data_IF_631445549588
#
_entry.id   IF_631445549588
#
_cell.length_a   1.000
_cell.length_b   1.000
_cell.length_c   1.000
_cell.angle_alpha   90.00
_cell.angle_beta   90.00
_cell.angle_gamma   90.00
#
_symmetry.space_group_name_H-M   'P 1'
#
loop_
_entity.id
_entity.type
_entity.pdbx_description
1 polymer ?
#
# COMPACT_ATOMS: atom_id res chain seq x y z
N UNK A 1 -22.23 28.16 10.49
CA UNK A 1 -21.11 28.17 9.45
C UNK A 1 -20.88 29.62 8.68
N UNK A 2 -20.30 30.61 8.36
CA UNK A 2 -20.53 30.98 7.50
C UNK A 2 -20.30 30.55 6.46
N UNK A 3 -21.01 31.11 5.08
CA UNK A 3 -21.48 30.43 4.02
C UNK A 3 -19.72 30.93 3.65
N UNK A 4 -18.94 29.59 3.15
CA UNK A 4 -17.58 29.72 2.07
C UNK A 4 -17.85 30.09 0.69
N UNK A 5 -17.58 31.29 0.22
CA UNK A 5 -17.91 32.04 -1.10
C UNK A 5 -18.03 30.62 -1.89
N UNK A 6 -18.35 30.86 -3.00
CA UNK A 6 -18.68 29.77 -3.77
C UNK A 6 -17.90 29.68 -4.64
N UNK A 7 -16.70 30.79 -4.55
CA UNK A 7 -15.14 31.04 -5.37
C UNK A 7 -14.40 30.28 -4.27
N UNK A 8 -14.32 30.18 -3.08
CA UNK A 8 -13.69 29.54 -2.25
C UNK A 8 -13.74 28.21 -2.40
N UNK A 9 -15.13 27.36 -2.36
CA UNK A 9 -15.23 26.50 -2.57
C UNK A 9 -14.45 25.43 -3.95
N UNK A 10 -14.91 25.90 -4.95
CA UNK A 10 -14.61 26.27 -6.83
C UNK A 10 -12.76 26.13 -5.89
N UNK A 11 -12.60 26.59 -5.55
CA UNK A 11 -10.65 26.86 -5.89
C UNK A 11 -10.32 25.43 -5.26
N UNK A 12 -10.93 24.98 -3.54
CA UNK A 12 -10.47 23.65 -3.28
C UNK A 12 -11.06 22.41 -3.82
N UNK A 13 -12.06 22.47 -5.03
CA UNK A 13 -12.11 21.25 -5.71
C UNK A 13 -11.39 21.37 -6.74
N UNK A 14 -11.10 22.42 -7.29
CA UNK A 14 -9.91 22.38 -8.36
C UNK A 14 -8.99 21.82 -8.12
N UNK A 15 -7.87 22.32 -6.93
CA UNK A 15 -6.82 21.76 -6.45
C UNK A 15 -7.10 20.29 -6.26
N UNK A 16 -8.27 20.54 -5.30
CA UNK A 16 -8.18 17.98 -5.29
C UNK A 16 -8.32 17.65 -6.30
N UNK A 17 -9.15 18.19 -7.56
CA UNK A 17 -9.48 17.09 -8.88
C UNK A 17 -8.12 17.99 -10.02
N UNK A 18 -7.32 18.16 -9.97
CA UNK A 18 -5.80 18.67 -10.74
C UNK A 18 -5.36 17.50 -10.64
N UNK A 19 -4.89 16.78 -9.08
CA UNK A 19 -4.53 15.30 -8.99
C UNK A 19 -4.62 14.38 -9.74
N UNK A 20 -6.00 14.67 -10.40
CA UNK A 20 -6.35 13.15 -10.76
C UNK A 20 -6.03 13.74 -12.55
N UNK A 21 -5.80 14.99 -12.67
CA UNK A 21 -5.95 15.58 -14.64
C UNK A 21 -4.99 15.20 -15.05
N UNK A 22 -3.69 13.88 -14.57
CA UNK A 22 -2.89 13.70 -15.16
C UNK A 22 -3.61 12.17 -16.20
N UNK A 23 -4.49 11.94 -16.31
CA UNK A 23 -5.46 10.98 -16.92
C UNK A 23 -7.29 11.19 -16.81
N UNK A 24 -7.73 11.06 -17.79
CA UNK A 24 -9.08 11.11 -18.12
C UNK A 24 -9.91 9.67 -17.66
N UNK A 25 -9.08 8.67 -17.64
CA UNK A 25 -9.44 7.61 -16.84
C UNK A 25 -9.26 7.49 -14.90
N UNK A 26 -8.68 7.96 -15.03
CA UNK A 26 -8.84 8.58 -13.30
C UNK A 26 -9.97 9.03 -12.73
N UNK A 27 -9.83 10.50 -13.80
CA UNK A 27 -10.88 11.48 -13.61
C UNK A 27 -12.58 10.74 -13.67
N UNK A 28 -12.77 9.87 -14.61
CA UNK A 28 -13.97 9.14 -15.21
C UNK A 28 -14.01 8.35 -13.95
N UNK A 29 -13.11 7.55 -13.10
CA UNK A 29 -13.37 6.35 -11.87
C UNK A 29 -13.77 7.16 -10.83
N UNK A 30 -12.88 8.45 -11.01
CA UNK A 30 -13.18 9.27 -9.47
C UNK A 30 -14.88 9.56 -9.60
N UNK A 31 -14.99 10.48 -10.74
CA UNK A 31 -16.78 10.31 -10.98
C UNK A 31 -17.40 9.19 -10.89
N UNK A 32 -17.24 7.91 -11.46
CA UNK A 32 -18.11 6.80 -10.41
C UNK A 32 -18.34 6.52 -9.29
N UNK A 33 -17.23 6.58 -8.83
CA UNK A 33 -16.93 6.39 -7.14
C UNK A 33 -18.09 7.70 -6.36
N UNK A 34 -17.77 9.12 -6.79
CA UNK A 34 -17.95 9.85 -5.61
C UNK A 34 -19.62 10.03 -6.44
N UNK A 35 -20.36 9.58 -7.42
CA UNK A 35 -21.68 9.56 -7.99
C UNK A 35 -22.07 8.01 -7.85
N UNK A 36 -21.76 7.15 -7.25
CA UNK A 36 -22.10 5.74 -7.16
C UNK A 36 -23.74 5.90 -6.66
N UNK A 37 -24.15 6.62 -6.05
CA UNK A 37 -25.15 6.54 -5.44
C UNK A 37 -26.42 6.93 -6.18
N UNK A 38 -25.93 7.40 -7.39
CA UNK A 38 -26.79 8.18 -8.30
C UNK A 38 -25.78 8.21 -10.12
N UNK A 39 -26.46 6.97 -10.65
CA UNK A 39 -25.64 6.33 -11.67
C UNK A 39 -25.66 7.33 -12.75
N UNK A 40 -26.77 8.16 -13.01
CA UNK A 40 -27.12 9.45 -13.79
C UNK A 40 -26.42 10.58 -13.95
N UNK A 41 -25.77 10.65 -12.96
CA UNK A 41 -25.08 11.74 -12.84
C UNK A 41 -23.41 11.93 -13.99
N UNK A 42 -22.83 10.24 -13.20
CA UNK A 42 -21.62 10.14 -14.07
C UNK A 42 -21.68 9.34 -15.27
N UNK A 43 -23.18 8.76 -15.84
CA UNK A 43 -23.37 8.43 -16.95
C UNK A 43 -23.14 9.81 -18.02
N UNK A 44 -24.15 11.16 -17.10
CA UNK A 44 -24.39 11.89 -18.33
C UNK A 44 -22.92 12.71 -18.77
N UNK A 45 -22.02 12.28 -17.66
CA UNK A 45 -20.33 12.85 -17.88
C UNK A 45 -19.90 11.94 -18.73
N UNK A 46 -20.42 10.52 -18.78
CA UNK A 46 -19.48 9.85 -20.03
C UNK A 46 -20.39 9.90 -21.68
N UNK A 47 -22.10 10.25 -21.79
CA UNK A 47 -22.51 10.19 -22.88
C UNK A 47 -22.34 11.39 -23.18
N UNK A 48 -23.06 12.61 -22.26
CA UNK A 48 -23.56 13.87 -23.09
C UNK A 48 -22.18 15.01 -22.81
N UNK A 49 -21.29 14.79 -22.18
CA UNK A 49 -20.27 15.48 -21.86
C UNK A 49 -19.11 14.91 -22.66
N UNK A 50 -18.74 13.65 -22.41
CA UNK A 50 -17.43 13.51 -22.71
C UNK A 50 -17.56 12.93 -24.81
N UNK A 51 -18.31 12.35 -24.81
CA UNK A 51 -18.52 11.68 -26.52
C UNK A 51 -18.57 12.78 -27.74
N UNK A 52 -18.96 14.45 -26.81
CA UNK A 52 -19.07 15.36 -27.77
C UNK A 52 -18.18 15.91 -27.43
N UNK A 53 -17.12 16.22 -26.90
CA UNK A 53 -16.12 16.89 -26.66
C UNK A 53 -14.24 16.43 -26.89
N UNK A 54 -14.37 16.89 -27.41
CA UNK A 54 -12.20 16.85 -28.27
C UNK A 54 -11.51 16.08 -27.58
N UNK A 55 -10.91 14.89 -27.60
CA UNK A 55 -10.00 14.53 -26.71
C UNK A 55 -9.39 14.98 -26.10
N UNK A 56 -8.23 16.24 -26.50
CA UNK A 56 -7.44 16.98 -25.60
C UNK A 56 -8.01 18.09 -24.69
N UNK A 57 -9.36 18.22 -24.41
CA UNK A 57 -10.36 18.81 -24.00
C UNK A 57 -11.03 17.98 -22.50
N UNK A 58 -11.17 16.91 -22.79
CA UNK A 58 -11.59 16.09 -22.24
C UNK A 58 -11.84 15.68 -20.92
N UNK A 59 -10.21 15.48 -19.72
CA UNK A 59 -10.09 15.93 -18.92
C UNK A 59 -10.37 16.97 -17.72
N UNK A 60 -10.16 18.22 -18.82
CA UNK A 60 -11.07 19.38 -18.07
C UNK A 60 -11.92 19.48 -18.10
N UNK A 61 -13.21 19.09 -19.04
CA UNK A 61 -14.42 18.72 -19.31
C UNK A 61 -14.88 17.88 -17.99
N UNK A 62 -14.15 16.66 -17.93
CA UNK A 62 -14.37 15.59 -16.76
C UNK A 62 -14.11 16.56 -15.09
N UNK A 63 -13.52 16.74 -15.23
CA UNK A 63 -12.83 18.27 -13.76
C UNK A 63 -14.57 18.81 -13.48
N UNK A 64 -14.69 19.98 -14.67
CA UNK A 64 -15.22 20.83 -14.73
C UNK A 64 -16.51 20.69 -14.49
N UNK A 65 -17.14 19.46 -15.29
CA UNK A 65 -18.45 18.37 -14.53
C UNK A 65 -18.73 18.06 -13.12
N UNK A 66 -17.65 17.42 -12.47
CA UNK A 66 -17.50 17.23 -11.18
C UNK A 66 -17.25 18.20 -10.39
N UNK A 67 -16.93 19.07 -10.70
CA UNK A 67 -16.57 20.52 -9.52
C UNK A 67 -18.46 21.19 -9.77
N UNK A 68 -18.85 21.23 -11.04
CA UNK A 68 -19.95 22.23 -11.45
C UNK A 68 -21.17 21.09 -10.39
N UNK A 69 -21.16 19.84 -10.34
CA UNK A 69 -22.43 19.16 -10.17
C UNK A 69 -21.93 18.92 -8.52
N UNK A 70 -20.92 19.08 -8.17
CA UNK A 70 -20.57 18.95 -6.50
C UNK A 70 -21.20 20.17 -6.18
N UNK A 71 -21.07 21.24 -6.79
CA UNK A 71 -21.06 23.05 -6.17
C UNK A 71 -22.94 22.83 -6.28
N UNK A 72 -23.28 22.13 -7.02
CA UNK A 72 -24.42 22.53 -7.96
C UNK A 72 -25.61 22.00 -6.21
N UNK A 73 -25.01 20.26 -5.85
CA UNK A 73 -25.36 19.39 -4.88
C UNK A 73 -25.56 20.40 -3.31
N UNK A 74 -24.12 21.47 -3.42
CA UNK A 74 -23.92 21.89 -2.21
C UNK A 74 -24.58 23.21 -1.79
N UNK A 75 -25.11 23.61 -2.99
CA UNK A 75 -25.69 24.93 -2.84
C UNK A 75 -27.53 24.90 -3.13
N UNK A 76 -27.95 23.39 -3.27
CA UNK A 76 -29.38 23.25 -3.11
C UNK A 76 -29.67 23.33 -4.47
N UNK A 77 -29.21 23.88 -5.32
CA UNK A 77 -29.68 23.67 -6.88
C UNK A 77 -29.42 22.59 -8.08
N UNK A 78 -29.55 21.36 -7.41
CA UNK A 78 -28.72 20.27 -8.13
C UNK A 78 -29.98 20.27 -9.42
N UNK A 79 -30.24 19.15 -10.48
CA UNK A 79 -31.27 18.99 -11.58
C UNK A 79 -32.18 18.26 -11.17
N UNK A 80 -31.55 17.60 -9.76
CA UNK A 80 -32.43 16.45 -8.67
C UNK A 80 -33.44 17.20 -7.77
N UNK A 81 -33.50 18.17 -7.99
CA UNK A 81 -33.81 19.24 -6.83
C UNK A 81 -34.03 18.70 -5.18
N UNK A 82 -34.62 18.61 -4.10
CA UNK A 82 -34.65 18.21 -3.19
C UNK A 82 -34.16 16.72 -2.66
N UNK A 83 -34.22 15.84 -3.78
CA UNK A 83 -33.61 14.65 -3.85
C UNK A 83 -31.99 14.16 -3.93
N UNK A 84 -31.54 14.99 -4.01
CA UNK A 84 -30.13 14.92 -2.97
C UNK A 84 -29.97 14.63 -1.81
N UNK A 85 -30.55 15.00 -1.05
CA UNK A 85 -30.85 14.25 0.52
C UNK A 85 -31.41 12.91 0.70
N UNK A 86 -32.83 12.58 -0.35
CA UNK A 86 -33.00 11.50 -0.51
C UNK A 86 -32.24 10.23 -1.57
N UNK A 87 -31.34 10.56 -2.15
CA UNK A 87 -30.33 10.04 -2.98
C UNK A 87 -29.10 9.85 -2.12
N UNK A 88 -29.17 10.36 -0.81
CA UNK A 88 -28.20 10.06 0.10
C UNK A 88 -26.73 10.67 0.13
N UNK A 89 -26.78 11.90 -0.91
CA UNK A 89 -25.57 12.92 -1.48
C UNK A 89 -25.03 13.45 -0.09
N UNK A 90 -23.39 13.42 0.03
CA UNK A 90 -22.95 14.65 0.88
C UNK A 90 -23.69 15.80 0.66
N UNK A 91 -23.93 16.50 1.38
CA UNK A 91 -24.77 17.52 1.67
C UNK A 91 -23.06 18.80 2.32
N UNK A 92 -22.44 18.27 2.54
CA UNK A 92 -21.09 19.32 3.27
C UNK A 92 -19.57 18.72 2.12
N UNK A 93 -19.42 20.13 1.69
CA UNK A 93 -17.97 19.90 0.77
C UNK A 93 -17.11 19.24 1.15
N UNK A 94 -16.66 19.43 3.18
CA UNK A 94 -15.63 18.46 3.84
C UNK A 94 -15.77 17.50 3.61
N UNK A 95 -16.80 16.47 3.50
CA UNK A 95 -17.35 15.32 3.10
C UNK A 95 -16.55 14.71 1.32
N UNK A 96 -17.14 16.03 0.41
CA UNK A 96 -16.29 15.35 -0.82
C UNK A 96 -14.58 15.74 -1.12
N UNK A 97 -14.37 16.30 -0.24
CA UNK A 97 -12.89 17.16 -0.21
C UNK A 97 -12.33 15.35 0.65
N UNK A 98 -12.92 14.85 1.65
CA UNK A 98 -12.24 14.03 2.22
C UNK A 98 -12.15 12.47 1.36
N UNK A 99 -13.62 12.49 0.73
CA UNK A 99 -13.83 11.08 -0.04
C UNK A 99 -12.84 11.07 -0.75
N UNK A 100 -12.49 12.22 -1.75
CA UNK A 100 -11.59 12.31 -3.04
C UNK A 100 -10.15 12.29 -2.49
N UNK A 101 -9.84 12.21 -1.17
CA UNK A 101 -8.52 12.50 -0.89
C UNK A 101 -8.20 10.51 -0.70
N UNK A 102 -9.14 9.77 -0.12
CA UNK A 102 -9.44 8.42 -0.37
C UNK A 102 -9.26 7.77 -1.11
N UNK A 103 -10.05 8.18 -2.56
CA UNK A 103 -10.58 7.72 -4.02
C UNK A 103 -9.36 7.83 -4.64
N UNK A 104 -8.35 8.98 -4.36
CA UNK A 104 -7.20 9.14 -4.93
C UNK A 104 -6.07 7.94 -4.29
N UNK A 105 -6.04 7.11 -2.91
CA UNK A 105 -5.54 6.58 -2.68
C UNK A 105 -5.74 5.16 -3.56
N UNK A 106 -7.12 5.00 -3.37
CA UNK A 106 -7.68 3.60 -3.82
C UNK A 106 -6.98 3.72 -5.33
N UNK A 107 -7.60 4.24 -6.27
CA UNK A 107 -7.03 4.45 -7.66
C UNK A 107 -6.00 4.45 -7.71
N UNK A 108 -4.81 5.25 -7.17
CA UNK A 108 -2.75 4.88 -7.27
C UNK A 108 -3.24 3.73 -7.30
N UNK A 109 -3.72 2.88 -5.89
CA UNK A 109 -3.02 1.76 -5.57
C UNK A 109 -3.76 0.55 -6.50
N UNK A 110 -4.56 0.74 -7.65
CA UNK A 110 -4.35 -0.16 -8.66
C UNK A 110 -3.03 0.60 -10.16
N UNK A 111 -3.22 1.92 -10.53
CA UNK A 111 -2.80 2.34 -11.39
C UNK A 111 -1.36 2.10 -11.30
N UNK A 112 -0.59 1.78 -10.32
CA UNK A 112 0.90 1.39 -10.03
C UNK A 112 1.10 0.07 -10.37
N UNK A 113 -0.10 -1.07 -10.70
CA UNK A 113 0.05 -2.20 -10.90
C UNK A 113 0.21 -3.02 -12.36
N UNK A 114 -0.31 -1.39 -13.24
CA UNK A 114 -0.29 -1.45 -14.75
C UNK A 114 0.96 -0.96 -15.54
N UNK A 115 2.13 -0.94 -14.62
CA UNK A 115 2.84 -0.58 -15.06
C UNK A 115 2.96 0.78 -15.70
N UNK A 116 2.05 1.82 -15.68
CA UNK A 116 2.14 3.53 -15.80
C UNK A 116 3.29 3.67 -15.40
N UNK A 117 4.53 4.56 -16.22
CA UNK A 117 5.68 4.77 -15.49
C UNK A 117 5.56 5.70 -14.45
N UNK A 118 6.61 6.01 -13.67
CA UNK A 118 6.52 6.85 -12.81
C UNK A 118 6.70 8.65 -12.76
N UNK A 119 5.58 8.85 -14.16
CA UNK A 119 5.35 10.34 -14.96
C UNK A 119 4.04 10.94 -14.27
N UNK A 120 3.78 10.51 -12.46
CA UNK A 120 2.75 11.45 -11.83
C UNK A 120 3.94 11.76 -10.98
N UNK A 121 4.45 12.85 -10.65
CA UNK A 121 5.17 13.92 -9.55
C UNK A 121 4.99 13.68 -8.13
N UNK A 122 3.70 13.10 -7.93
CA UNK A 122 2.57 12.80 -6.85
C UNK A 122 3.91 12.31 -5.63
N UNK A 123 3.58 12.67 -4.15
CA UNK A 123 4.03 11.70 -3.20
C UNK A 123 3.67 9.85 -3.44
N UNK A 124 4.89 9.24 -3.19
CA UNK A 124 4.20 8.08 -3.19
C UNK A 124 3.80 7.33 -1.51
N UNK A 125 2.49 6.90 -1.98
CA UNK A 125 2.22 6.86 -0.40
C UNK A 125 3.38 5.19 -0.25
N UNK A 126 3.83 4.97 1.23
CA UNK A 126 4.33 3.12 1.52
C UNK A 126 3.58 3.07 2.52
N UNK A 127 2.93 2.17 2.41
CA UNK A 127 2.46 0.83 2.82
C UNK A 127 2.93 0.54 3.97
N UNK A 128 2.64 0.22 5.19
CA UNK A 128 3.53 -0.55 6.45
C UNK A 128 2.37 -1.71 6.39
N UNK A 129 2.90 -3.00 6.87
CA UNK A 129 2.26 -4.24 7.15
C UNK A 129 1.66 -4.17 8.72
N UNK A 130 0.51 -4.66 9.31
CA UNK A 130 0.29 -4.76 10.68
C UNK A 130 -0.92 -6.06 11.12
N UNK A 131 0.28 -7.02 11.57
CA UNK A 131 -0.79 -8.43 12.32
C UNK A 131 -1.98 -7.81 12.91
N UNK A 132 -3.32 -8.33 12.44
CA UNK A 132 -4.25 -8.33 13.66
C UNK A 132 -4.50 -9.90 14.59
N UNK A 133 -4.20 -9.32 15.69
CA UNK A 133 -4.03 -10.41 17.45
C UNK A 133 -5.76 -10.68 17.30
N UNK A 134 -5.82 -12.44 18.13
CA UNK A 134 -6.99 -12.82 17.88
C UNK A 134 -7.99 -12.50 16.50
N UNK A 135 -7.74 -12.18 15.10
CA UNK A 135 -8.50 -11.80 14.78
C UNK A 135 -9.61 -12.91 14.30
N UNK A 136 -10.89 -12.89 14.67
CA UNK A 136 -11.96 -13.91 14.63
C UNK A 136 -13.26 -12.59 13.57
N UNK A 137 -13.24 -12.38 12.67
CA UNK A 137 -14.23 -11.63 11.64
C UNK A 137 -14.93 -12.76 11.49
N UNK A 138 -16.65 -11.64 11.95
CA UNK A 138 -17.94 -12.46 11.74
C UNK A 138 -18.13 -13.19 10.40
N UNK A 139 -19.16 -14.40 10.49
CA UNK A 139 -19.83 -15.13 8.99
C UNK A 139 -20.44 -13.48 8.25
N UNK A 140 -21.14 -13.04 9.03
CA UNK A 140 -21.71 -11.65 8.10
C UNK A 140 -20.74 -10.63 8.31
N UNK A 141 -20.24 -10.08 7.42
CA UNK A 141 -19.28 -8.99 7.49
C UNK A 141 -19.99 -7.41 6.75
N UNK A 142 -20.79 -7.01 8.00
CA UNK A 142 -21.78 -5.75 7.66
C UNK A 142 -20.79 -4.49 7.35
N UNK A 143 -20.14 -4.75 5.70
CA UNK A 143 -19.18 -3.64 4.94
C UNK A 143 -19.94 -1.93 5.08
N UNK A 144 -21.47 -1.87 4.94
CA UNK A 144 -21.47 -0.73 4.63
C UNK A 144 -21.87 0.05 6.54
N UNK A 145 -21.85 -1.19 7.71
CA UNK A 145 -21.57 -0.44 9.13
C UNK A 145 -20.10 0.01 9.38
N UNK A 146 -19.16 -0.37 8.68
CA UNK A 146 -17.49 -0.32 9.07
C UNK A 146 -17.13 1.35 9.66
N UNK A 147 -17.73 2.24 8.85
CA UNK A 147 -17.44 3.83 8.57
C UNK A 147 -18.42 3.96 10.46
N UNK A 148 -19.40 3.80 10.45
CA UNK A 148 -20.06 3.78 12.01
C UNK A 148 -19.25 3.48 12.87
N UNK A 149 -18.96 1.90 13.07
CA UNK A 149 -18.14 1.46 13.78
C UNK A 149 -17.01 2.03 14.06
N UNK A 150 -16.19 2.36 13.62
CA UNK A 150 -14.60 2.42 13.73
C UNK A 150 -15.05 3.81 14.48
N UNK A 151 -15.78 4.92 14.05
CA UNK A 151 -16.53 5.85 14.58
C UNK A 151 -16.82 6.41 16.02
N UNK A 152 -17.50 4.70 16.45
CA UNK A 152 -17.80 4.35 17.31
C UNK A 152 -16.58 4.11 18.39
N UNK A 153 -15.73 3.71 18.11
CA UNK A 153 -14.71 3.01 18.61
C UNK A 153 -13.30 3.82 18.84
N UNK A 154 -13.37 5.11 18.40
CA UNK A 154 -12.57 6.77 18.30
C UNK A 154 -12.99 7.04 20.11
N UNK A 155 -11.80 7.48 20.57
CA UNK A 155 -12.31 8.21 21.55
C UNK A 155 -13.30 9.48 21.33
N UNK A 156 -14.06 9.56 22.54
CA UNK A 156 -15.13 10.56 22.66
C UNK A 156 -13.94 11.95 22.73
N UNK A 157 -12.92 11.57 23.71
CA UNK A 157 -12.48 13.30 23.95
C UNK A 157 -11.25 13.59 22.62
N UNK A 158 -11.75 12.94 21.47
CA UNK A 158 -11.29 13.85 20.10
C UNK A 158 -12.54 13.92 18.90
N UNK A 159 -12.54 14.60 18.42
CA UNK A 159 -13.19 14.84 17.14
C UNK A 159 -12.20 14.10 16.10
N UNK A 160 -13.29 13.28 14.99
CA UNK A 160 -12.59 12.55 14.04
C UNK A 160 -13.54 12.51 12.90
N UNK A 161 -13.00 12.56 11.45
CA UNK A 161 -13.47 12.01 10.24
C UNK A 161 -12.94 11.18 9.94
N UNK A 162 -13.94 9.91 9.72
CA UNK A 162 -13.91 8.94 8.83
C UNK A 162 -14.65 8.85 7.54
N UNK A 163 -13.95 8.41 6.54
CA UNK A 163 -14.44 7.97 5.54
C UNK A 163 -13.75 6.31 5.06
N UNK A 164 -14.74 5.78 4.46
CA UNK A 164 -14.83 4.49 4.12
C UNK A 164 -14.73 4.80 2.73
N UNK A 165 -14.23 3.75 1.96
CA UNK A 165 -14.09 3.03 0.35
C UNK A 165 -14.17 2.03 0.33
N UNK A 166 -15.00 0.94 -0.90
CA UNK A 166 -15.17 -0.11 -0.85
C UNK A 166 -14.34 -0.55 -1.94
N UNK A 167 -13.84 -1.58 -2.40
CA UNK A 167 -13.50 -1.81 -3.98
C UNK A 167 -13.60 -3.56 -3.84
N UNK A 168 -14.59 -3.70 -5.07
CA UNK A 168 -15.10 -4.86 -5.44
C UNK A 168 -13.80 -5.36 -6.51
N UNK A 169 -13.30 -4.86 -7.27
CA UNK A 169 -12.26 -5.29 -8.24
C UNK A 169 -13.48 -6.02 -9.51
N UNK A 170 -13.09 -6.49 -10.26
CA UNK A 170 -14.00 -6.51 -11.51
C UNK A 170 -14.70 -8.35 -11.25
N UNK A 171 -16.18 -7.91 -11.25
CA UNK A 171 -17.06 -8.92 -11.22
C UNK A 171 -16.84 -9.58 -9.91
N UNK A 172 -16.88 -9.06 -8.85
CA UNK A 172 -17.26 -9.37 -7.40
C UNK A 172 -17.92 -9.26 -6.98
N UNK A 173 -19.12 -9.65 -6.07
CA UNK A 173 -19.92 -9.47 -5.64
C UNK A 173 -19.48 -8.86 -3.64
N UNK A 174 -18.50 -9.16 -3.46
CA UNK A 174 -18.11 -8.72 -2.28
C UNK A 174 -16.84 -7.77 -2.46
N UNK A 175 -16.30 -7.18 -1.83
CA UNK A 175 -15.34 -6.23 -1.62
C UNK A 175 -13.60 -7.16 -1.42
N UNK A 176 -12.79 -6.84 -2.34
CA UNK A 176 -12.05 -7.78 -2.66
C UNK A 176 -10.90 -6.82 -1.29
N UNK A 177 -10.75 -5.16 -0.97
CA UNK A 177 -10.25 -4.80 -0.01
C UNK A 177 -11.26 -3.08 0.03
N UNK A 178 -10.68 -2.60 1.43
CA UNK A 178 -11.61 -1.64 2.16
C UNK A 178 -10.59 -0.62 2.66
N UNK A 179 -10.76 0.84 1.81
CA UNK A 179 -9.87 1.37 2.68
C UNK A 179 -10.83 2.42 3.28
N UNK A 180 -9.73 2.78 4.40
CA UNK A 180 -10.38 3.64 5.55
C UNK A 180 -9.44 5.37 5.07
N UNK A 181 -9.91 6.51 5.40
CA UNK A 181 -9.54 7.47 5.42
C UNK A 181 -9.51 7.68 6.99
N UNK A 182 -9.05 8.09 7.89
CA UNK A 182 -9.26 8.91 9.36
C UNK A 182 -8.62 10.07 9.79
N UNK A 183 -8.87 11.13 9.69
CA UNK A 183 -8.21 12.08 10.39
C UNK A 183 -8.85 12.64 11.89
N UNK A 184 -8.12 12.62 13.46
CA UNK A 184 -8.58 12.84 14.15
C UNK A 184 -7.90 13.93 15.63
N UNK A 185 -8.72 15.43 15.80
CA UNK A 185 -8.05 16.08 16.29
C UNK A 185 -8.35 16.08 17.89
N UNK A 186 -7.71 16.20 18.97
CA UNK A 186 -8.46 16.39 20.37
C UNK A 186 -9.18 17.41 20.18
N UNK A 187 -10.76 17.17 21.30
CA UNK A 187 -11.71 18.30 21.16
C UNK A 187 -10.79 19.26 22.26
N UNK A 188 -11.26 20.58 21.91
CA UNK A 188 -11.13 22.15 22.97
C UNK A 188 -12.09 22.85 22.92
N UNK A 189 -12.96 23.55 23.70
CA UNK A 189 -13.77 24.60 24.13
C UNK A 189 -14.80 24.80 22.65
N UNK A 190 -13.63 24.75 21.53
CA UNK A 190 -14.43 25.61 20.57
C UNK A 190 -14.38 24.78 19.14
N UNK A 191 -15.34 24.18 19.12
CA UNK A 191 -15.98 22.99 18.23
C UNK A 191 -15.44 24.06 16.14
N UNK A 192 -15.65 25.18 16.53
CA UNK A 192 -15.19 25.60 15.13
C UNK A 192 -13.66 25.76 14.78
N UNK A 193 -13.23 25.37 15.83
CA UNK A 193 -11.45 25.79 15.60
C UNK A 193 -10.93 23.85 15.54
N UNK A 194 -11.74 23.55 16.39
CA UNK A 194 -11.51 21.75 16.20
C UNK A 194 -11.99 21.65 14.93
N UNK A 195 -13.30 21.64 13.99
CA UNK A 195 -13.19 21.51 13.01
C UNK A 195 -12.49 21.76 11.85
N UNK A 196 -11.85 23.82 11.97
CA UNK A 196 -10.62 23.94 11.05
C UNK A 196 -9.00 23.31 11.30
N UNK A 197 -9.03 22.93 12.21
CA UNK A 197 -7.62 21.91 13.00
C UNK A 197 -8.02 20.17 11.86
N UNK A 198 -9.30 20.21 12.16
CA UNK A 198 -9.45 18.54 11.58
C UNK A 198 -9.16 18.70 10.05
N UNK A 199 -10.26 19.84 9.24
CA UNK A 199 -9.19 19.80 7.62
C UNK A 199 -8.17 19.86 7.67
N UNK A 200 -7.47 20.54 8.20
CA UNK A 200 -5.93 20.79 7.86
C UNK A 200 -4.86 19.83 8.23
N UNK A 201 -5.18 19.07 9.28
CA UNK A 201 -4.35 17.84 10.13
C UNK A 201 -4.73 16.84 8.45
N UNK A 202 -3.54 16.01 8.50
CA UNK A 202 -2.93 15.20 7.71
C UNK A 202 -3.43 14.31 7.69
N UNK A 203 -4.38 13.57 6.86
CA UNK A 203 -5.12 12.00 7.45
C UNK A 203 -4.45 10.95 7.28
N UNK A 204 -4.86 9.50 7.93
CA UNK A 204 -3.83 8.31 7.91
C UNK A 204 -4.70 7.54 7.23
N UNK A 205 -4.11 6.97 6.08
CA UNK A 205 -5.04 5.85 5.20
C UNK A 205 -4.46 4.08 5.92
N UNK A 206 -5.52 3.72 5.67
CA UNK A 206 -5.59 1.89 5.76
C UNK A 206 -6.02 1.56 5.00
N UNK A 207 -5.46 0.67 4.61
CA UNK A 207 -6.31 -0.95 3.99
C UNK A 207 -6.74 -1.72 4.38
N UNK A 208 -7.47 -2.50 4.42
CA UNK A 208 -7.96 -3.85 4.52
C UNK A 208 -8.40 -5.19 3.84
N UNK A 209 -7.76 -6.12 3.90
CA UNK A 209 -8.43 -7.34 3.28
C UNK A 209 -9.13 -8.19 4.05
N UNK A 210 -10.54 -8.03 3.46
CA UNK A 210 -11.40 -9.28 4.01
C UNK A 210 -10.95 -10.74 4.08
N UNK A 211 -11.36 -11.29 5.38
CA UNK A 211 -11.04 -12.35 5.93
C UNK A 211 -9.28 -12.28 6.01
N UNK A 212 -8.69 -11.59 6.54
CA UNK A 212 -7.33 -11.44 6.43
C UNK A 212 -6.70 -11.14 7.74
N UNK A 213 -5.88 -11.29 8.82
CA UNK A 213 -5.87 -11.10 9.44
C UNK A 213 -4.53 -10.28 9.91
N UNK A 214 -4.87 -8.88 8.80
CA UNK A 214 -3.53 -7.95 8.56
C UNK A 214 -3.93 -6.90 8.32
N UNK A 215 -3.80 -5.53 8.22
CA UNK A 215 -3.90 -4.44 7.61
C UNK A 215 -2.30 -3.89 7.38
N UNK A 216 -3.21 -2.48 6.83
CA UNK A 216 -1.87 -2.10 5.86
C UNK A 216 -2.17 -0.10 6.26
N UNK A 217 -1.23 0.52 7.13
CA UNK A 217 -1.17 2.05 7.00
C UNK A 217 -0.06 2.95 5.85
N UNK A 218 -0.45 3.95 5.83
CA UNK A 218 0.14 4.73 5.07
C UNK A 218 1.63 5.38 6.04
N UNK A 219 1.39 5.01 7.72
CA UNK A 219 2.59 5.47 8.29
C UNK A 219 3.35 4.23 8.81
N UNK A 220 4.04 4.16 9.47
CA UNK A 220 4.83 3.18 10.32
C UNK A 220 4.66 3.28 11.77
N UNK A 221 4.31 5.08 11.94
CA UNK A 221 3.95 5.21 13.51
C UNK A 221 2.63 5.53 13.26
N UNK A 222 1.75 5.10 14.14
CA UNK A 222 0.47 6.66 14.41
C UNK A 222 -0.12 6.19 15.71
N UNK A 223 -1.26 6.94 15.86
CA UNK A 223 -1.73 7.56 17.46
C UNK A 223 -2.44 6.04 17.92
N UNK A 224 -1.64 4.76 19.00
CA UNK A 224 -2.48 3.88 19.00
C UNK A 224 -3.51 3.91 19.37
N UNK A 225 -4.31 4.09 19.81
CA UNK A 225 -5.91 4.53 19.90
C UNK A 225 -6.58 4.35 18.38
N UNK A 226 -5.73 4.99 17.87
CA UNK A 226 -6.59 4.71 15.96
C UNK A 226 -6.44 3.44 15.62
N UNK A 227 -5.34 2.95 16.72
CA UNK A 227 -4.72 1.34 16.05
C UNK A 227 -5.77 0.56 16.47
N UNK A 228 -6.07 0.65 18.09
CA UNK A 228 -6.90 0.12 18.74
C UNK A 228 -8.45 0.68 18.13
N UNK A 229 -9.03 1.14 18.12
CA UNK A 229 -10.18 1.32 17.57
C UNK A 229 -10.20 0.80 16.19
N UNK A 230 -9.15 1.21 15.41
CA UNK A 230 -9.46 -0.23 14.10
C UNK A 230 -9.48 -1.10 14.15
N UNK A 231 -8.31 -2.21 14.88
CA UNK A 231 -8.60 -3.53 15.55
C UNK A 231 -9.75 -4.40 16.16
N UNK A 232 -10.19 -3.17 16.63
CA UNK A 232 -11.71 -3.36 17.59
C UNK A 232 -12.93 -3.70 15.91
N UNK A 233 -12.41 -2.61 15.38
CA UNK A 233 -13.15 -2.31 14.26
C UNK A 233 -13.41 -3.51 13.21
N UNK A 234 -12.58 -4.52 13.26
CA UNK A 234 -11.73 -5.36 12.75
C UNK A 234 -11.84 -7.05 13.19
N UNK A 235 -12.75 -6.54 14.83
CA UNK A 235 -12.77 -8.41 15.06
C UNK A 235 -11.71 -8.61 15.49
N UNK A 236 -10.48 -7.54 16.24
CA UNK A 236 -9.03 -7.88 16.77
C UNK A 236 -9.03 -7.51 18.08
N UNK A 237 -8.38 -8.26 18.91
CA UNK A 237 -7.84 -7.75 20.54
C UNK A 237 -7.08 -6.53 20.08
N UNK A 238 -5.95 -6.58 19.24
CA UNK A 238 -4.74 -5.27 19.29
C UNK A 238 -4.25 -5.27 18.31
N UNK A 239 -3.03 -4.86 17.94
CA UNK A 239 -2.13 -5.57 16.18
C UNK A 239 -0.93 -5.25 16.56
N UNK A 240 0.26 -5.73 16.06
CA UNK A 240 1.59 -5.54 15.88
C UNK A 240 2.04 -5.05 14.56
N UNK A 241 3.19 -4.68 14.25
CA UNK A 241 4.03 -4.06 13.15
C UNK A 241 4.67 -5.13 13.05
N UNK A 242 4.53 -5.07 11.48
CA UNK A 242 5.74 -6.23 10.97
C UNK A 242 6.58 -5.62 10.00
N UNK A 243 8.23 -5.73 9.84
CA UNK A 243 9.21 -5.08 9.17
C UNK A 243 8.29 -5.54 7.72
N UNK A 244 7.54 -5.04 7.36
CA UNK A 244 7.12 -5.43 5.65
C UNK A 244 6.58 -3.63 5.29
N UNK A 245 7.40 -3.02 4.11
CA UNK A 245 6.73 -1.78 3.70
C UNK A 245 6.94 -1.94 2.38
N UNK A 246 6.15 -0.95 2.01
CA UNK A 246 6.40 -1.06 0.09
C UNK A 246 5.45 -0.06 -0.54
N UNK A 247 5.54 0.22 -1.57
CA UNK A 247 4.74 1.01 -2.52
C UNK A 247 3.45 0.39 -3.13
N UNK A 248 3.37 -0.98 -2.98
CA UNK A 248 2.34 -1.56 -3.19
C UNK A 248 1.92 -2.60 -2.46
N UNK A 249 0.11 -2.49 -2.05
CA UNK A 249 -0.92 -3.63 -1.25
C UNK A 249 -0.98 -4.66 -1.66
N UNK A 250 -0.56 -5.30 -3.18
CA UNK A 250 -1.29 -6.62 -3.87
C UNK A 250 0.48 -7.19 -3.84
N UNK A 251 1.23 -6.67 -3.43
CA UNK A 251 2.64 -7.06 -3.64
C UNK A 251 3.48 -7.33 -1.86
N UNK A 252 2.76 -6.30 -1.22
CA UNK A 252 2.68 -6.35 0.28
C UNK A 252 1.93 -7.75 0.45
N UNK A 253 0.59 -8.16 0.14
CA UNK A 253 -0.36 -9.17 0.61
C UNK A 253 0.68 -10.43 -0.04
N UNK A 254 1.18 -10.41 -1.30
CA UNK A 254 1.75 -11.40 -1.72
C UNK A 254 3.00 -11.52 -0.89
N UNK A 255 3.94 -11.06 -0.40
CA UNK A 255 4.76 -11.16 0.18
C UNK A 255 4.28 -12.37 1.34
N UNK A 256 3.63 -11.78 1.89
CA UNK A 256 2.85 -12.02 3.59
C UNK A 256 2.27 -13.11 2.82
N UNK A 257 1.37 -13.51 1.80
CA UNK A 257 1.06 -14.94 1.89
C UNK A 257 1.87 -16.18 1.57
N UNK A 258 2.99 -15.58 0.96
CA UNK A 258 4.17 -16.55 0.75
C UNK A 258 4.69 -16.99 1.97
N UNK A 259 4.93 -16.41 3.11
CA UNK A 259 5.89 -16.51 3.98
C UNK A 259 4.52 -17.15 4.80
N UNK A 260 2.96 -16.81 4.91
CA UNK A 260 2.20 -17.60 6.01
C UNK A 260 2.38 -19.02 5.67
N UNK A 261 2.93 -19.63 4.33
CA UNK A 261 2.26 -20.79 3.68
C UNK A 261 1.23 -20.82 2.68
N UNK A 262 -0.06 -19.92 3.09
CA UNK A 262 -1.22 -19.71 2.71
C UNK A 262 -1.60 -19.51 1.27
N UNK A 263 -0.18 -19.84 0.23
CA UNK A 263 -0.52 -19.85 -1.94
C UNK A 263 0.71 -21.22 -1.65
N UNK A 264 0.06 -21.53 -2.56
CA UNK A 264 0.92 -22.52 -4.04
C UNK A 264 1.36 -21.10 -4.06
N UNK A 265 2.83 -21.37 -5.08
CA UNK A 265 3.59 -20.48 -6.07
C UNK A 265 2.54 -19.77 -6.81
N UNK A 266 2.38 -18.82 -7.11
CA UNK A 266 1.32 -17.88 -7.99
C UNK A 266 2.56 -17.34 -9.23
N UNK A 267 2.46 -18.06 -10.09
CA UNK A 267 3.37 -17.07 -10.97
C UNK A 267 2.86 -16.25 -12.01
N UNK A 268 2.74 -14.91 -10.99
CA UNK A 268 2.86 -13.38 -11.26
C UNK A 268 3.66 -12.82 -12.77
N UNK A 269 3.44 -13.39 -13.61
CA UNK A 269 3.80 -12.91 -14.53
C UNK A 269 4.07 -13.28 -15.99
N UNK A 270 2.51 -14.00 -16.27
CA UNK A 270 2.23 -14.52 -17.99
C UNK A 270 0.96 -14.59 -17.66
N UNK A 271 0.30 -13.57 -18.52
CA UNK A 271 -1.03 -14.03 -18.98
C UNK A 271 -0.88 -15.38 -19.57
N UNK A 272 -1.76 -16.19 -19.68
CA UNK A 272 -1.92 -17.33 -20.43
C UNK A 272 -1.84 -17.31 -21.82
N UNK A 273 -0.96 -17.04 -23.15
CA UNK A 273 -1.09 -17.22 -24.10
C UNK A 273 -1.14 -18.64 -23.94
N UNK A 274 -2.39 -18.93 -24.95
CA UNK A 274 -2.95 -20.14 -25.06
C UNK A 274 -1.17 -20.83 -26.14
N UNK A 275 -0.90 -22.50 -25.44
CA UNK A 275 -0.15 -22.73 -26.53
C UNK A 275 1.16 -22.79 -26.68
N UNK A 276 2.29 -22.73 -25.11
CA UNK A 276 3.46 -22.25 -25.50
C UNK A 276 3.88 -23.66 -24.74
N UNK A 277 4.89 -24.63 -25.03
CA UNK A 277 5.21 -25.75 -24.40
C UNK A 277 6.06 -25.20 -23.19
N UNK A 278 6.03 -26.48 -22.39
CA UNK A 278 6.61 -25.93 -21.33
C UNK A 278 8.40 -25.74 -21.46
N UNK A 279 8.98 -24.51 -20.83
CA UNK A 279 10.40 -24.02 -21.04
C UNK A 279 11.06 -25.32 -20.08
N UNK A 280 10.91 -25.75 -19.15
CA UNK A 280 11.98 -27.13 -18.59
C UNK A 280 12.28 -27.86 -19.26
N UNK A 281 11.86 -28.25 -20.73
CA UNK A 281 12.47 -29.37 -21.97
C UNK A 281 13.38 -28.47 -23.11
N UNK A 282 13.96 -28.00 -22.82
CA UNK A 282 14.53 -27.52 -24.13
C UNK A 282 16.01 -26.80 -23.19
N UNK A 283 16.60 -27.92 -22.99
CA UNK A 283 18.07 -27.99 -22.36
C UNK A 283 18.97 -29.50 -22.56
N UNK A 284 18.32 -30.24 -23.95
CA UNK A 284 18.63 -31.35 -24.38
C UNK A 284 18.82 -31.18 -25.76
N UNK A 285 19.60 -30.22 -26.45
CA UNK A 285 19.80 -29.90 -28.15
C UNK A 285 20.78 -28.95 -28.04
N UNK A 286 22.10 -29.01 -28.34
CA UNK A 286 22.97 -28.18 -28.85
C UNK A 286 22.89 -28.24 -30.52
N UNK A 287 23.49 -27.26 -31.46
CA UNK A 287 23.58 -25.75 -31.44
C UNK A 287 23.10 -25.58 -33.04
N UNK A 288 22.62 -24.50 -33.73
CA UNK A 288 23.33 -24.24 -35.23
C UNK A 288 22.67 -22.68 -35.23
N UNK A 289 23.57 -21.64 -35.05
CA UNK A 289 23.10 -20.21 -36.44
C UNK A 289 22.13 -19.43 -35.75
N UNK A 290 22.18 -18.60 -35.03
CA UNK A 290 23.05 -17.59 -35.79
C UNK A 290 23.85 -16.32 -34.81
N UNK A 291 24.62 -15.78 -34.66
CA UNK A 291 25.57 -14.56 -33.94
C UNK A 291 24.67 -13.37 -35.45
N UNK A 292 23.81 -12.48 -34.52
CA UNK A 292 23.93 -11.02 -35.12
C UNK A 292 22.45 -11.01 -34.77
N UNK A 293 22.37 -9.27 -33.70
CA UNK A 293 21.42 -8.50 -33.18
C UNK A 293 20.81 -8.89 -31.77
N UNK A 294 22.25 -8.20 -30.68
CA UNK A 294 21.70 -8.38 -29.63
C UNK A 294 22.72 -7.52 -29.19
N UNK A 295 23.59 -6.54 -29.61
CA UNK A 295 24.15 -5.16 -29.06
C UNK A 295 23.11 -4.32 -29.00
N UNK A 296 22.21 -3.62 -28.94
CA UNK A 296 21.76 -2.59 -28.02
C UNK A 296 21.64 -2.78 -26.20
N UNK A 297 23.03 -1.89 -25.53
CA UNK A 297 22.85 -1.65 -24.52
C UNK A 297 21.83 -1.19 -23.65
N UNK A 298 21.05 -2.06 -23.31
CA UNK A 298 20.32 -1.65 -21.80
C UNK A 298 21.69 -1.64 -21.13
N UNK A 299 21.45 -0.54 -20.50
CA UNK A 299 22.21 0.17 -19.57
C UNK A 299 21.30 -0.17 -18.40
N UNK A 300 20.94 -1.09 -18.40
CA UNK A 300 20.23 -2.27 -16.68
C UNK A 300 21.07 -1.80 -15.87
N UNK A 301 20.77 -0.75 -14.51
CA UNK A 301 21.82 -0.76 -13.45
C UNK A 301 21.90 -2.17 -12.91
N UNK A 302 22.83 -2.30 -11.73
CA UNK A 302 23.08 -3.67 -11.70
C UNK A 302 21.78 -4.55 -10.32
N UNK A 303 21.47 -5.20 -10.87
CA UNK A 303 19.95 -5.99 -10.30
C UNK A 303 20.31 -5.56 -8.48
N UNK A 304 21.56 -6.14 -8.00
CA UNK A 304 22.05 -5.97 -6.90
C UNK A 304 23.05 -4.73 -6.70
N UNK A 305 23.09 -3.93 -5.87
CA UNK A 305 23.77 -2.51 -5.64
C UNK A 305 24.88 -2.99 -4.25
N UNK A 306 24.30 -3.91 -3.42
CA UNK A 306 24.95 -4.23 -2.00
C UNK A 306 24.24 -5.51 -1.60
N UNK A 307 25.83 -6.86 -1.36
CA UNK A 307 25.47 -7.55 -0.83
C UNK A 307 26.22 -7.52 0.31
N UNK A 308 25.62 -7.63 1.39
CA UNK A 308 26.80 -7.56 2.77
C UNK A 308 26.35 -9.28 3.92
N UNK A 309 27.29 -9.59 3.97
CA UNK A 309 26.89 -10.69 5.08
C UNK A 309 28.02 -10.27 6.40
N UNK A 310 27.13 -9.96 7.85
CA UNK A 310 27.83 -9.65 9.10
C UNK A 310 27.77 -11.21 9.91
N UNK A 311 28.62 -11.25 10.26
CA UNK A 311 28.26 -12.47 11.20
C UNK A 311 28.37 -12.10 12.73
N UNK A 312 28.06 -12.30 13.87
CA UNK A 312 27.93 -12.12 14.81
C UNK A 312 28.58 -13.01 16.13
N UNK A 313 29.02 -13.81 15.32
CA UNK A 313 29.82 -14.69 15.71
C UNK A 313 31.71 -14.17 16.37
N UNK A 314 31.86 -13.87 17.67
CA UNK A 314 33.67 -13.59 17.55
C UNK A 314 33.96 -14.71 16.80
N UNK A 315 34.29 -15.23 15.42
CA UNK A 315 35.47 -15.78 14.84
C UNK A 315 36.71 -15.33 15.33
N UNK A 316 37.64 -16.26 16.41
CA UNK A 316 38.68 -16.43 16.35
C UNK A 316 39.32 -16.99 15.17
N UNK A 317 39.76 -16.21 13.75
CA UNK A 317 40.54 -16.87 12.79
C UNK A 317 41.35 -18.05 13.01
N UNK A 318 42.21 -17.60 13.94
CA UNK A 318 43.41 -17.98 14.15
C UNK A 318 43.35 -19.59 14.84
N UNK A 319 42.39 -19.97 15.63
CA UNK A 319 41.76 -21.11 16.38
C UNK A 319 41.15 -22.15 15.47
N UNK A 320 40.19 -21.36 14.80
CA UNK A 320 38.98 -22.24 13.68
C UNK A 320 40.02 -22.85 12.47
N UNK A 321 41.27 -22.00 12.06
CA UNK A 321 42.21 -22.59 10.98
C UNK A 321 42.56 -23.92 11.85
N UNK A 322 43.17 -23.38 13.24
CA UNK A 322 43.87 -24.82 13.21
C UNK A 322 43.41 -26.07 13.80
N UNK A 323 42.09 -25.41 14.25
CA UNK A 323 41.29 -26.89 14.61
C UNK A 323 40.63 -27.93 13.46
N UNK A 324 40.25 -26.73 12.43
CA UNK A 324 40.30 -27.45 10.59
C UNK A 324 41.58 -28.26 10.15
N UNK A 325 42.57 -27.58 10.11
CA UNK A 325 44.05 -28.62 10.22
C UNK A 325 44.34 -29.18 11.07
N UNK A 326 43.85 -29.83 12.16
CA UNK A 326 44.01 -31.10 13.05
C UNK A 326 42.85 -31.79 13.05
N UNK A 327 42.34 -31.73 12.28
CA UNK A 327 41.35 -32.78 11.74
C UNK A 327 40.33 -33.01 12.75
N UNK A 328 40.02 -32.17 13.57
CA UNK A 328 38.96 -32.12 14.72
C UNK A 328 38.04 -31.11 13.86
N UNK A 329 36.37 -31.54 13.90
CA UNK A 329 35.55 -30.95 13.19
C UNK A 329 35.66 -29.52 14.08
N UNK A 330 35.78 -28.96 13.82
CA UNK A 330 36.18 -27.39 14.99
C UNK A 330 34.40 -27.15 14.93
N UNK A 331 33.62 -26.75 16.56
CA UNK A 331 32.41 -25.73 16.58
C UNK A 331 31.49 -27.08 16.58
N UNK A 332 30.84 -27.76 17.67
CA UNK A 332 29.66 -27.37 18.23
C UNK A 332 29.23 -25.97 18.69
N UNK A 333 28.97 -25.41 17.62
CA UNK A 333 28.37 -23.44 17.55
C UNK A 333 27.23 -24.17 18.29
N UNK A 334 26.76 -23.72 19.08
CA UNK A 334 25.73 -23.40 19.67
C UNK A 334 24.79 -22.88 18.30
N UNK A 335 24.93 -21.43 18.45
CA UNK A 335 24.42 -20.46 17.20
C UNK A 335 25.42 -19.61 16.46
N UNK A 336 25.09 -19.81 15.16
CA UNK A 336 25.53 -19.31 14.29
C UNK A 336 24.70 -18.34 13.49
N UNK A 337 25.05 -17.14 13.88
CA UNK A 337 24.31 -15.73 13.51
C UNK A 337 25.03 -15.13 12.77
N UNK A 338 24.04 -15.28 11.27
CA UNK A 338 24.23 -14.47 10.01
C UNK A 338 23.31 -13.52 10.02
N UNK A 339 23.51 -12.01 9.64
CA UNK A 339 22.93 -11.61 8.86
C UNK A 339 23.07 -10.87 7.63
N UNK A 340 22.12 -11.42 6.71
CA UNK A 340 22.18 -10.87 5.06
C UNK A 340 21.41 -10.03 4.81
N UNK A 341 22.62 -8.69 4.40
CA UNK A 341 21.60 -7.18 4.06
C UNK A 341 21.73 -6.88 2.58
N UNK A 342 21.06 -7.51 1.73
CA UNK A 342 21.11 -7.11 -0.05
C UNK A 342 20.23 -6.18 -0.08
N UNK A 343 20.55 -5.10 -1.11
CA UNK A 343 19.79 -3.87 -1.19
C UNK A 343 20.13 -3.55 -3.05
N UNK A 344 19.23 -2.99 -3.75
CA UNK A 344 19.21 -3.09 -5.33
C UNK A 344 18.59 -2.77 -5.58
N UNK A 345 17.84 -2.14 -6.99
CA UNK A 345 16.51 -2.04 -7.49
C UNK A 345 15.94 -2.99 -7.84
N UNK A 346 16.35 -4.16 -7.55
CA UNK A 346 15.34 -5.57 -7.80
C UNK A 346 16.22 -7.02 -7.64
N UNK A 347 16.80 -6.56 -6.17
CA UNK A 347 17.62 -7.54 -5.14
C UNK A 347 17.06 -9.18 -5.50
N UNK A 348 15.75 -9.48 -5.92
CA UNK A 348 15.36 -10.88 -6.42
C UNK A 348 16.33 -11.15 -8.03
N UNK A 349 16.14 -10.38 -8.73
CA UNK A 349 16.76 -10.72 -9.98
C UNK A 349 17.94 -10.69 -9.52
N UNK A 350 18.67 -9.60 -8.86
CA UNK A 350 20.10 -9.72 -8.64
C UNK A 350 20.88 -11.54 -7.85
N UNK A 351 19.93 -11.43 -7.19
CA UNK A 351 20.02 -12.77 -6.21
C UNK A 351 19.90 -14.02 -7.50
N UNK A 352 19.08 -14.19 -8.17
CA UNK A 352 18.96 -15.13 -9.57
C UNK A 352 20.14 -14.81 -10.42
N UNK A 353 20.27 -13.60 -10.74
CA UNK A 353 21.29 -13.39 -11.49
C UNK A 353 22.64 -14.55 -11.10
N UNK A 354 23.11 -13.63 -9.94
CA UNK A 354 24.35 -14.78 -8.47
C UNK A 354 24.05 -15.63 -8.78
N UNK A 355 22.84 -16.39 -8.32
CA UNK A 355 22.78 -17.69 -8.81
C UNK A 355 23.11 -18.80 -10.09
N UNK A 356 22.66 -17.69 -11.48
CA UNK A 356 22.77 -18.24 -12.56
C UNK A 356 24.27 -18.07 -13.22
N UNK A 357 24.84 -16.96 -12.59
CA UNK A 357 26.12 -16.81 -12.81
C UNK A 357 27.49 -17.34 -12.37
N UNK A 358 27.00 -17.48 -10.90
CA UNK A 358 27.75 -19.08 -10.45
C UNK A 358 27.74 -20.11 -11.00
N UNK A 359 28.84 -20.20 -12.11
CA UNK A 359 29.32 -21.72 -12.88
C UNK A 359 30.11 -22.42 -11.83
N UNK A 360 30.25 -22.09 -10.73
CA UNK A 360 31.01 -22.75 -9.19
C UNK A 360 30.21 -23.89 -8.71
N UNK A 361 29.93 -25.45 -8.97
CA UNK A 361 29.47 -26.17 -8.33
C UNK A 361 29.09 -26.48 -7.28
N UNK A 362 29.62 -25.46 -6.14
CA UNK A 362 29.49 -24.74 -4.53
C UNK A 362 28.33 -24.85 -4.22
N UNK A 363 27.88 -24.08 -5.29
CA UNK A 363 26.16 -23.35 -4.56
C UNK A 363 24.80 -24.00 -5.08
N UNK A 364 25.51 -25.11 -6.32
CA UNK A 364 24.14 -26.07 -6.77
C UNK A 364 22.88 -26.60 -5.91
N UNK A 365 23.11 -27.50 -4.60
CA UNK A 365 22.79 -28.02 -3.74
C UNK A 365 21.62 -26.97 -2.52
N UNK A 366 22.75 -25.85 -2.09
CA UNK A 366 22.95 -24.91 -0.84
C UNK A 366 22.14 -23.98 -1.10
N UNK A 367 21.32 -23.46 -2.21
CA UNK A 367 20.68 -22.13 -1.52
C UNK A 367 19.25 -22.75 -0.47
N UNK A 368 19.50 -21.65 0.50
CA UNK A 368 18.19 -21.92 1.09
C UNK A 368 17.00 -21.56 0.17
N UNK A 369 15.80 -22.53 1.19
CA UNK A 369 14.76 -22.30 0.08
C UNK A 369 13.82 -20.95 0.00
N UNK A 370 13.75 -20.17 0.96
CA UNK A 370 13.20 -19.25 1.17
C UNK A 370 14.28 -17.74 -0.24
N UNK A 371 15.53 -18.52 -0.63
CA UNK A 371 16.16 -17.64 -1.59
C UNK A 371 15.98 -18.77 -3.12
N UNK A 372 15.44 -19.79 -3.08
CA UNK A 372 14.78 -20.37 -3.89
C UNK A 372 13.20 -19.81 -4.58
N UNK A 373 12.85 -19.49 -3.53
CA UNK A 373 11.11 -19.37 -3.88
C UNK A 373 11.48 -17.59 -4.10
N UNK A 374 12.11 -16.91 -4.25
CA UNK A 374 12.37 -15.60 -4.81
C UNK A 374 11.89 -14.96 -6.01
N UNK A 375 11.81 -15.65 -6.51
CA UNK A 375 10.97 -15.92 -7.85
C UNK A 375 9.59 -15.49 -8.15
N UNK A 376 9.38 -15.57 -7.20
CA UNK A 376 7.67 -15.80 -7.14
C UNK A 376 6.96 -14.53 -6.03
N UNK A 377 8.34 -13.89 -5.55
CA UNK A 377 8.18 -12.54 -4.81
C UNK A 377 7.55 -11.37 -5.53
N UNK A 378 6.61 -10.92 -5.75
CA UNK A 378 6.54 -9.63 -6.67
C UNK A 378 7.42 -8.56 -6.86
N UNK A 379 7.57 -7.50 -7.63
CA UNK A 379 8.29 -6.43 -7.97
C UNK A 379 8.42 -5.71 -6.62
N UNK A 380 9.31 -5.89 -5.26
CA UNK A 380 9.44 -5.20 -4.34
C UNK A 380 11.13 -4.90 -3.83
N UNK A 381 11.09 -3.78 -3.61
CA UNK A 381 11.97 -3.10 -2.54
C UNK A 381 11.69 -3.32 -1.19
N UNK A 382 12.61 -4.19 -0.62
CA UNK A 382 12.28 -4.27 1.14
C UNK A 382 13.46 -3.45 1.29
N UNK A 383 12.93 -2.36 2.48
CA UNK A 383 13.72 -1.84 3.39
C UNK A 383 13.59 -2.50 4.77
N UNK A 384 14.69 -2.72 4.87
CA UNK A 384 14.95 -3.69 5.97
C UNK A 384 15.17 -2.46 7.33
N UNK A 385 14.73 -2.17 8.34
CA UNK A 385 15.48 -1.49 8.88
C UNK A 385 16.09 -1.71 9.97
N UNK A 386 17.08 -1.19 10.02
CA UNK A 386 18.15 -1.96 10.96
C UNK A 386 17.57 -1.59 12.38
N UNK A 387 17.54 -2.53 13.71
CA UNK A 387 16.58 -2.32 14.96
C UNK A 387 17.94 -1.32 15.18
N UNK A 388 17.75 0.14 15.68
CA UNK A 388 17.85 0.25 17.05
C UNK A 388 18.50 0.00 17.56
N UNK A 389 19.94 -0.73 17.98
CA UNK A 389 20.00 -1.76 19.43
C UNK A 389 19.91 0.18 20.37
N UNK A 390 19.04 0.13 21.32
CA UNK A 390 19.19 0.80 22.27
C UNK A 390 20.53 0.32 22.87
N UNK A 391 21.32 1.38 23.33
CA UNK A 391 22.08 1.15 23.85
C UNK A 391 21.68 1.64 25.62
N UNK A 392 21.66 -0.06 26.45
CA UNK A 392 21.20 0.04 27.70
C UNK A 392 22.73 0.71 28.27
N UNK A 393 22.81 1.85 28.59
CA UNK A 393 23.95 2.37 28.60
C UNK A 393 23.39 3.53 30.85
N UNK A 394 23.74 2.67 31.65
CA UNK A 394 23.59 3.29 32.96
C UNK A 394 22.55 3.88 33.89
N UNK A 395 21.75 2.84 34.84
CA UNK A 395 21.39 3.52 35.79
C UNK A 395 22.38 4.12 36.80
N UNK A 396 22.21 4.92 36.70
CA UNK A 396 22.83 5.58 38.29
C UNK A 396 21.58 6.44 39.33
N UNK A 397 21.54 5.28 40.16
CA UNK A 397 21.06 5.43 41.67
C UNK A 397 20.98 6.98 41.78
N UNK A 398 20.27 7.88 41.72
CA UNK A 398 20.74 9.03 43.16
C UNK A 398 19.29 9.04 44.02
N UNK A 399 20.34 8.45 45.18
CA UNK A 399 19.23 8.82 46.58
C UNK A 399 19.49 10.23 46.86
N UNK A 400 18.66 10.77 47.47
CA UNK A 400 18.48 12.01 47.67
C UNK A 400 17.50 11.80 48.65
N UNK A 401 17.58 11.71 50.21
CA UNK A 401 16.81 12.03 51.55
C UNK A 401 16.54 13.66 51.65
N UNK A 402 14.79 13.80 52.46
CA UNK A 402 15.03 14.64 53.19
C UNK A 402 15.63 16.21 53.44
N UNK A 403 15.12 17.18 52.82
CA UNK A 403 14.18 17.75 53.79
C UNK A 403 12.91 18.42 53.47
#
# INVERSE_FOLDING_TARGET
>A
MASFNRDARALFLDRKLSRFGGSLALVTRLARRLFQKCPELWQALEQDHLERTPPAERVYVAQQFIQRTILSILDGSAPLGDASTSLGLPTKLESYLSFMDLAWVTLKSDDELRGSGPSSGGPRIQWHVFVLRDHAPPVEFLFHKMRRRLKQKLPESRLSSVQVDQDFGEGQAEPRRIFFRVTSVKKTRSLKKDEEHLLKKPAIFFAYYPSEPYFYCDKPIFDEFLGEALSECLFSSGFDPLPLSGPHLDSLRQLRLHRDGKLPPVNVGRRPLYNAPNPFNILATEPNETEEELEFASTSLPALSRLTLKGSSKFTESKAIQDFHNGRLPLQMKNLDFEMVASGPDVLKGLNTMINSCRVSYFGPLLPKWVQEVGNRGRNVIHINEKENGDTGNSTATQNSKK
#
